data_IF_718343040503
#
_entry.id   IF_718343040503
#
_cell.length_a   1.000
_cell.length_b   1.000
_cell.length_c   1.000
_cell.angle_alpha   90.00
_cell.angle_beta   90.00
_cell.angle_gamma   90.00
#
_symmetry.space_group_name_H-M   'P 1'
#
loop_
_entity.id
_entity.type
_entity.pdbx_description
1 polymer ?
#
# COMPACT_ATOMS: atom_id res chain seq x y z
N UNK A 1 -25.38 11.28 -58.93
CA UNK A 1 -26.32 9.62 -59.22
C UNK A 1 -26.26 8.75 -58.11
N UNK A 2 -27.01 8.44 -57.35
CA UNK A 2 -28.18 7.19 -57.36
C UNK A 2 -28.32 6.14 -57.39
N UNK A 3 -28.16 5.58 -55.73
CA UNK A 3 -29.10 4.43 -55.68
C UNK A 3 -28.54 2.94 -56.13
N UNK A 4 -28.37 1.92 -55.77
CA UNK A 4 -29.41 0.95 -54.91
C UNK A 4 -28.67 0.36 -53.78
N UNK A 5 -29.82 0.10 -52.99
CA UNK A 5 -30.24 -1.55 -52.06
C UNK A 5 -30.12 -2.50 -53.20
N UNK A 6 -30.08 -4.16 -52.72
CA UNK A 6 -31.03 -4.58 -53.00
C UNK A 6 -31.48 -4.82 -51.65
N UNK A 7 -33.30 -5.37 -51.69
CA UNK A 7 -34.10 -6.44 -50.66
C UNK A 7 -34.75 -7.09 -51.73
N UNK A 8 -35.73 -8.14 -50.51
CA UNK A 8 -37.00 -8.86 -51.37
C UNK A 8 -36.17 -10.38 -50.98
N UNK A 9 -36.57 -11.81 -50.52
CA UNK A 9 -38.48 -11.54 -50.41
C UNK A 9 -38.35 -12.86 -49.49
N UNK A 10 -39.48 -13.63 -48.69
CA UNK A 10 -40.63 -13.44 -48.23
C UNK A 10 -41.16 -13.79 -47.16
N UNK A 11 -42.31 -14.02 -46.85
CA UNK A 11 -43.03 -14.74 -45.25
C UNK A 11 -43.72 -16.04 -45.77
N UNK A 12 -44.75 -16.84 -45.52
CA UNK A 12 -45.42 -16.23 -44.21
C UNK A 12 -46.10 -17.36 -43.10
N UNK A 13 -46.88 -16.66 -42.75
CA UNK A 13 -47.99 -17.25 -41.66
C UNK A 13 -47.94 -18.50 -40.86
N UNK A 14 -48.07 -18.18 -39.54
CA UNK A 14 -49.01 -19.39 -38.91
C UNK A 14 -49.41 -20.30 -38.81
N UNK A 15 -49.32 -21.34 -37.20
CA UNK A 15 -50.76 -21.91 -36.90
C UNK A 15 -50.56 -22.27 -35.57
N UNK A 16 -51.89 -21.77 -34.75
CA UNK A 16 -51.78 -21.87 -33.08
C UNK A 16 -52.75 -23.14 -32.88
N UNK A 17 -52.40 -23.58 -31.11
CA UNK A 17 -52.90 -24.80 -30.80
C UNK A 17 -53.02 -24.44 -29.12
N UNK A 18 -53.77 -24.20 -28.74
CA UNK A 18 -54.41 -24.88 -26.97
C UNK A 18 -55.11 -26.09 -27.25
N UNK A 19 -54.96 -26.85 -26.14
CA UNK A 19 -54.73 -27.17 -24.62
C UNK A 19 -54.84 -28.37 -24.04
N UNK A 20 -55.25 -28.41 -22.76
CA UNK A 20 -55.19 -28.27 -21.35
C UNK A 20 -54.39 -28.82 -20.42
N UNK A 21 -54.56 -28.91 -19.47
CA UNK A 21 -54.92 -29.65 -17.63
C UNK A 21 -54.00 -29.59 -17.05
N UNK A 22 -54.39 -29.54 -15.93
CA UNK A 22 -53.14 -29.57 -15.02
C UNK A 22 -53.79 -30.45 -13.76
N UNK A 23 -53.18 -30.98 -13.06
CA UNK A 23 -53.69 -31.00 -11.86
C UNK A 23 -53.24 -30.55 -10.39
N UNK A 24 -53.63 -30.80 -8.97
CA UNK A 24 -53.68 -29.60 -8.46
C UNK A 24 -52.74 -29.97 -7.43
N UNK A 25 -52.55 -29.20 -5.96
CA UNK A 25 -51.33 -29.31 -5.76
C UNK A 25 -51.65 -30.26 -3.95
N UNK A 26 -50.16 -30.52 -3.37
CA UNK A 26 -51.00 -30.89 -1.73
C UNK A 26 -50.61 -29.74 -0.55
N UNK A 27 -50.90 -29.98 -0.13
CA UNK A 27 -51.30 -28.61 0.87
C UNK A 27 -50.51 -29.26 2.29
N UNK A 28 -49.51 -28.40 2.34
CA UNK A 28 -48.83 -28.63 3.62
C UNK A 28 -48.47 -27.32 4.88
N UNK A 29 -49.73 -27.43 5.67
CA UNK A 29 -49.73 -26.20 7.00
C UNK A 29 -48.30 -26.91 7.68
N UNK A 30 -47.39 -25.85 7.83
CA UNK A 30 -46.04 -26.03 8.48
C UNK A 30 -46.31 -24.86 9.72
N UNK A 31 -47.10 -24.97 10.36
CA UNK A 31 -47.49 -23.98 12.02
C UNK A 31 -46.14 -23.33 12.31
N UNK A 32 -44.82 -22.55 11.83
CA UNK A 32 -43.55 -22.20 12.98
C UNK A 32 -44.35 -20.99 12.92
N UNK A 33 -44.74 -20.57 14.25
CA UNK A 33 -45.05 -18.68 14.62
C UNK A 33 -43.55 -18.14 15.71
N UNK A 34 -42.78 -17.80 14.62
CA UNK A 34 -41.58 -17.34 15.03
C UNK A 34 -41.76 -16.14 16.08
N UNK A 35 -41.59 -15.71 17.27
CA UNK A 35 -41.70 -14.72 17.87
C UNK A 35 -40.69 -13.59 17.36
N UNK A 36 -41.55 -12.77 16.91
CA UNK A 36 -40.98 -11.78 16.52
C UNK A 36 -39.82 -10.79 16.02
N UNK A 37 -38.81 -11.56 15.32
CA UNK A 37 -37.47 -11.02 15.28
C UNK A 37 -37.40 -9.72 15.04
N UNK A 38 -37.27 -8.85 15.93
CA UNK A 38 -36.90 -7.66 15.95
C UNK A 38 -35.54 -6.93 14.45
N UNK A 39 -36.50 -7.06 13.34
CA UNK A 39 -36.03 -7.10 12.25
C UNK A 39 -34.53 -6.06 12.33
N UNK A 40 -33.52 -6.58 12.39
CA UNK A 40 -32.23 -5.42 12.39
C UNK A 40 -32.55 -4.24 11.59
N UNK A 41 -32.42 -3.42 12.43
CA UNK A 41 -32.57 -1.45 11.88
C UNK A 41 -31.27 -2.08 10.74
N UNK A 42 -32.02 -1.78 9.18
CA UNK A 42 -30.87 -2.04 7.92
C UNK A 42 -29.92 -0.76 8.28
N UNK A 43 -28.71 -1.40 8.03
CA UNK A 43 -27.31 -0.56 7.65
C UNK A 43 -27.53 0.18 6.64
N UNK A 44 -28.18 1.58 6.11
CA UNK A 44 -28.04 2.24 5.05
C UNK A 44 -27.09 2.17 4.31
N UNK A 45 -27.58 1.32 2.87
CA UNK A 45 -26.78 0.69 1.91
C UNK A 45 -26.16 1.99 1.00
N UNK A 46 -25.54 2.66 1.76
CA UNK A 46 -24.40 3.81 1.16
C UNK A 46 -24.34 3.46 -0.54
N UNK A 47 -24.76 3.68 -1.30
CA UNK A 47 -24.54 3.28 -2.93
C UNK A 47 -22.61 3.95 -2.85
N UNK A 48 -21.92 2.82 -3.43
CA UNK A 48 -20.59 3.18 -3.63
C UNK A 48 -19.92 3.87 -4.32
N UNK A 49 -20.81 4.94 -5.52
CA UNK A 49 -20.92 5.72 -5.92
C UNK A 49 -21.13 7.64 -5.61
N UNK A 50 -21.91 7.18 -4.22
CA UNK A 50 -21.94 8.28 -3.36
C UNK A 50 -20.95 8.79 -2.52
N UNK A 51 -19.66 7.55 -2.46
CA UNK A 51 -18.52 7.41 -1.38
C UNK A 51 -17.74 8.19 -2.40
N UNK A 52 -17.25 9.18 -1.88
CA UNK A 52 -16.04 10.37 -2.59
C UNK A 52 -14.79 9.37 -2.93
N UNK A 53 -14.32 9.71 -3.89
CA UNK A 53 -12.88 8.61 -3.92
C UNK A 53 -12.00 9.89 -3.26
N UNK A 54 -11.25 8.89 -2.38
CA UNK A 54 -10.58 9.34 -1.31
C UNK A 54 -9.00 10.33 -1.95
N UNK A 55 -8.93 11.28 -1.92
CA UNK A 55 -7.99 11.58 -2.46
C UNK A 55 -6.11 11.62 -1.69
N UNK A 56 -5.72 10.68 -3.01
CA UNK A 56 -4.28 10.59 -1.98
C UNK A 56 -3.71 12.06 -2.63
N UNK A 57 -2.55 11.96 -1.41
CA UNK A 57 -2.17 13.57 -1.20
C UNK A 57 -0.29 13.35 -1.56
N UNK A 58 0.33 12.23 -1.54
CA UNK A 58 1.32 11.79 -1.78
C UNK A 58 1.70 11.72 -3.07
N UNK A 59 2.82 12.14 -3.55
CA UNK A 59 2.99 12.02 -4.39
C UNK A 59 4.18 10.40 -4.78
N UNK A 60 4.65 10.07 -4.37
CA UNK A 60 5.40 8.47 -3.85
C UNK A 60 5.07 7.87 -3.17
N UNK A 61 4.93 6.40 -3.68
CA UNK A 61 4.49 5.43 -3.14
C UNK A 61 5.29 5.07 -2.05
N UNK A 62 5.24 4.45 -0.74
CA UNK A 62 5.81 4.01 0.64
C UNK A 62 5.95 2.50 0.71
N UNK A 63 7.11 1.82 0.79
CA UNK A 63 7.26 0.61 1.22
C UNK A 63 7.65 0.86 2.73
N UNK A 64 6.68 -0.55 3.09
CA UNK A 64 6.56 -0.81 4.38
C UNK A 64 7.98 -1.88 4.83
N UNK A 65 8.86 -0.94 4.78
CA UNK A 65 10.45 -1.88 4.95
C UNK A 65 11.07 -2.18 6.24
N UNK A 66 11.54 -2.88 6.79
CA UNK A 66 12.50 -2.83 8.00
C UNK A 66 13.85 -2.89 7.47
N UNK A 67 14.74 -1.62 6.76
CA UNK A 67 15.79 -1.81 6.65
C UNK A 67 16.76 -1.08 7.84
N UNK A 68 17.91 -1.93 7.83
CA UNK A 68 19.04 -0.95 8.61
C UNK A 68 19.27 0.00 8.42
N UNK A 69 19.23 0.94 9.27
CA UNK A 69 19.57 2.87 9.16
C UNK A 69 20.82 2.92 10.56
N UNK A 70 21.54 4.04 9.69
CA UNK A 70 22.65 4.39 10.43
C UNK A 70 22.33 6.13 9.96
N UNK A 71 22.66 7.04 11.39
CA UNK A 71 22.65 8.24 11.25
C UNK A 71 24.09 9.00 11.54
N UNK A 72 24.91 9.66 10.79
CA UNK A 72 25.97 10.16 10.48
C UNK A 72 26.30 11.24 10.99
N UNK A 73 25.21 11.75 10.70
CA UNK A 73 25.17 13.64 11.93
C UNK A 73 23.82 14.01 11.64
N UNK A 74 23.49 15.31 12.57
CA UNK A 74 22.60 15.60 13.15
C UNK A 74 22.66 16.65 13.84
N UNK A 75 22.01 18.14 12.97
CA UNK A 75 22.50 19.39 12.95
C UNK A 75 24.07 19.50 12.61
N UNK A 76 24.73 18.76 11.90
CA UNK A 76 26.45 18.93 11.29
C UNK A 76 27.22 18.02 12.81
N UNK A 77 26.79 17.92 14.03
CA UNK A 77 27.34 17.11 14.51
C UNK A 77 27.56 15.47 14.37
N UNK A 78 28.71 15.06 14.42
CA UNK A 78 28.90 13.92 14.04
C UNK A 78 27.85 12.91 15.85
N UNK A 79 26.84 12.30 15.22
CA UNK A 79 26.15 11.09 15.86
C UNK A 79 26.80 10.21 15.62
N UNK A 80 27.50 9.80 17.37
CA UNK A 80 28.16 8.30 17.37
C UNK A 80 26.83 7.55 18.57
N UNK A 81 26.41 7.13 16.95
CA UNK A 81 25.03 5.96 17.16
C UNK A 81 25.35 4.70 18.21
N UNK A 82 24.56 4.69 19.26
CA UNK A 82 25.03 4.03 20.19
C UNK A 82 23.50 2.65 19.89
N UNK A 83 22.63 2.85 19.26
CA UNK A 83 21.73 2.11 18.78
C UNK A 83 21.19 1.44 17.58
N UNK A 84 21.20 0.37 17.22
CA UNK A 84 20.76 -0.05 15.85
C UNK A 84 19.41 0.50 15.30
N UNK A 85 19.51 1.47 14.45
CA UNK A 85 18.77 1.80 14.00
C UNK A 85 17.87 1.27 12.40
N UNK A 86 15.95 1.37 12.85
CA UNK A 86 15.89 0.49 11.70
C UNK A 86 14.82 1.33 11.12
N UNK A 87 14.18 1.72 9.81
CA UNK A 87 13.13 2.40 9.04
C UNK A 87 12.39 1.45 9.28
N UNK A 88 10.80 2.09 9.50
CA UNK A 88 9.58 1.77 9.30
C UNK A 88 8.78 2.00 8.08
N UNK A 89 8.93 2.83 7.58
CA UNK A 89 9.12 3.42 5.52
C UNK A 89 10.11 3.77 5.03
N UNK A 90 9.95 3.39 3.63
CA UNK A 90 10.87 4.19 2.96
C UNK A 90 10.20 4.27 1.74
N UNK A 91 10.20 5.47 0.61
CA UNK A 91 10.21 6.05 -0.55
C UNK A 91 11.31 6.65 -0.82
N UNK A 92 11.17 7.06 -2.50
CA UNK A 92 12.34 7.63 -2.97
C UNK A 92 12.31 9.21 -3.08
N UNK A 93 11.58 9.61 -2.04
CA UNK A 93 11.76 11.09 -1.31
C UNK A 93 11.66 11.31 -0.26
N UNK A 94 12.38 10.06 0.43
CA UNK A 94 12.25 10.58 2.11
C UNK A 94 11.86 8.92 2.97
N UNK A 95 12.11 9.00 4.23
CA UNK A 95 11.50 7.65 5.53
C UNK A 95 10.81 8.31 5.92
N UNK A 96 10.68 7.18 7.44
CA UNK A 96 10.29 7.11 8.34
C UNK A 96 11.31 6.04 9.38
N UNK A 97 11.45 6.47 10.44
CA UNK A 97 11.98 5.46 11.53
C UNK A 97 12.18 5.97 12.82
N UNK A 98 12.24 4.96 13.92
CA UNK A 98 12.45 5.41 15.34
C UNK A 98 13.31 5.79 16.31
N UNK A 99 13.81 6.35 16.83
CA UNK A 99 14.96 7.01 17.23
C UNK A 99 14.80 7.33 18.47
N UNK A 100 15.63 6.76 19.89
CA UNK A 100 15.51 7.39 21.34
C UNK A 100 16.15 8.62 21.59
N UNK A 101 16.14 9.78 20.24
CA UNK A 101 16.53 11.02 20.43
C UNK A 101 15.37 11.99 19.60
N UNK A 102 14.63 12.79 20.80
CA UNK A 102 14.13 13.82 19.76
C UNK A 102 14.62 15.07 18.85
N UNK A 103 14.63 14.74 17.34
CA UNK A 103 15.14 15.71 16.33
C UNK A 103 14.22 16.67 16.00
N UNK A 104 14.34 17.75 16.23
CA UNK A 104 13.52 19.17 15.93
C UNK A 104 13.03 19.13 14.22
N UNK A 105 11.86 19.39 13.65
CA UNK A 105 11.37 19.69 12.17
C UNK A 105 12.60 20.70 11.60
N UNK A 106 13.07 20.63 10.25
CA UNK A 106 13.93 21.83 9.57
C UNK A 106 15.28 21.23 10.34
N UNK A 107 15.80 20.24 10.82
CA UNK A 107 16.91 19.36 11.30
C UNK A 107 17.70 19.02 10.05
N UNK A 108 18.49 19.49 9.81
CA UNK A 108 19.50 18.55 9.03
C UNK A 108 20.08 17.20 9.14
N UNK A 109 20.30 16.32 8.63
CA UNK A 109 20.72 15.06 9.06
C UNK A 109 21.17 14.14 7.95
N UNK A 110 22.45 13.49 8.48
CA UNK A 110 23.08 12.85 7.31
C UNK A 110 22.99 11.28 7.76
N UNK A 111 22.10 10.37 6.69
CA UNK A 111 21.77 8.92 7.31
C UNK A 111 22.77 7.71 6.21
N UNK A 112 22.36 6.72 6.52
CA UNK A 112 22.71 5.45 5.59
C UNK A 112 21.34 4.33 5.99
N UNK A 113 21.29 4.01 4.70
CA UNK A 113 20.63 2.66 4.96
C UNK A 113 21.14 1.34 3.88
N UNK A 114 20.68 0.29 4.38
CA UNK A 114 21.62 -0.82 4.02
C UNK A 114 20.18 -1.69 3.44
N UNK A 115 20.34 -0.93 1.61
CA UNK A 115 18.74 -1.49 1.00
C UNK A 115 18.71 -2.95 0.91
N UNK A 116 20.00 -2.92 0.49
CA UNK A 116 20.15 -4.77 -0.16
C UNK A 116 20.70 -5.88 0.62
N UNK A 117 20.80 -6.69 1.32
CA UNK A 117 21.80 -7.38 1.53
C UNK A 117 21.80 -9.39 1.43
N UNK A 118 21.91 -9.59 -0.13
CA UNK A 118 21.97 -10.57 -0.72
C UNK A 118 23.41 -11.27 -0.10
N UNK A 119 23.04 -12.50 0.67
CA UNK A 119 23.89 -13.22 1.16
C UNK A 119 24.67 -13.94 0.15
N UNK A 120 23.93 -14.39 -0.75
CA UNK A 120 24.31 -15.68 -1.70
C UNK A 120 24.74 -14.18 -3.37
N UNK A 121 24.60 -13.70 -3.16
CA UNK A 121 24.96 -12.74 -4.49
C UNK A 121 25.51 -11.73 -3.88
N UNK A 122 26.41 -11.41 -3.09
CA UNK A 122 27.56 -10.70 -2.86
C UNK A 122 27.91 -9.21 -2.81
N UNK A 123 26.91 -8.63 -2.46
CA UNK A 123 26.41 -7.36 -2.83
C UNK A 123 26.02 -6.44 -2.20
N UNK A 124 26.53 -5.85 -1.37
CA UNK A 124 25.85 -5.05 -0.38
C UNK A 124 25.40 -3.41 -0.83
N UNK A 125 23.76 -3.16 -1.00
CA UNK A 125 23.63 -2.08 -1.66
C UNK A 125 23.81 -0.93 -0.29
N UNK A 126 24.47 0.15 -0.48
CA UNK A 126 24.46 1.19 0.72
C UNK A 126 23.60 2.49 0.19
N UNK A 127 22.36 3.09 0.34
CA UNK A 127 22.29 4.27 -0.06
C UNK A 127 22.03 4.94 1.31
N UNK A 128 23.34 6.82 0.92
CA UNK A 128 23.74 7.49 1.68
C UNK A 128 22.57 9.14 1.03
N UNK A 129 22.49 9.44 2.26
CA UNK A 129 21.55 10.75 1.92
C UNK A 129 21.38 11.91 2.98
N UNK A 130 21.73 12.75 2.32
CA UNK A 130 21.66 14.57 3.10
C UNK A 130 19.99 14.52 3.18
N UNK A 131 19.34 14.46 4.00
CA UNK A 131 17.97 14.94 4.47
C UNK A 131 17.32 15.58 5.71
N UNK A 132 16.32 16.33 5.27
CA UNK A 132 16.16 16.91 6.76
C UNK A 132 14.89 16.65 7.60
N UNK A 133 14.66 16.76 8.87
CA UNK A 133 13.57 16.25 9.33
C UNK A 133 12.09 16.78 9.13
N UNK A 134 11.14 16.29 8.80
CA UNK A 134 9.59 16.77 8.43
C UNK A 134 8.57 17.10 9.44
N UNK A 135 8.85 16.06 10.36
CA UNK A 135 7.73 16.12 11.15
C UNK A 135 8.59 15.14 12.36
N UNK A 136 8.64 15.38 13.92
CA UNK A 136 8.48 14.12 14.85
C UNK A 136 7.44 14.18 15.56
N UNK A 137 7.30 13.09 15.86
CA UNK A 137 5.40 12.66 16.76
C UNK A 137 6.49 11.70 17.84
N UNK A 138 5.61 11.52 19.07
CA UNK A 138 6.05 10.83 19.81
C UNK A 138 5.84 9.42 19.41
N UNK A 139 6.48 8.12 19.94
CA UNK A 139 6.52 6.53 19.83
C UNK A 139 5.61 5.97 20.62
N UNK A 140 4.73 5.06 20.51
CA UNK A 140 4.58 4.61 22.05
C UNK A 140 5.52 4.03 23.15
N UNK A 141 6.96 3.66 22.40
CA UNK A 141 7.79 3.35 23.23
C UNK A 141 8.37 4.84 24.37
N UNK A 142 8.46 4.89 25.37
CA UNK A 142 9.03 5.79 26.30
C UNK A 142 10.26 6.26 26.16
N UNK A 143 10.47 7.65 25.23
CA UNK A 143 11.66 7.76 25.01
C UNK A 143 11.92 7.44 23.42
N UNK A 144 11.10 7.14 22.93
CA UNK A 144 11.27 6.90 21.20
C UNK A 144 10.82 7.84 20.52
N UNK A 145 10.71 8.31 19.45
CA UNK A 145 10.09 9.39 18.66
C UNK A 145 10.20 8.29 17.34
N UNK A 146 9.15 8.83 16.45
CA UNK A 146 8.91 8.52 15.11
C UNK A 146 9.39 9.89 14.52
N UNK A 147 10.68 9.94 13.48
CA UNK A 147 10.91 10.47 12.85
C UNK A 147 10.55 10.61 11.36
N UNK A 148 9.85 11.69 10.84
CA UNK A 148 10.00 11.45 9.48
C UNK A 148 10.80 12.51 8.51
N UNK A 149 12.14 11.96 7.27
CA UNK A 149 12.96 12.55 7.05
C UNK A 149 12.11 13.03 5.60
N UNK A 150 12.59 13.77 4.95
CA UNK A 150 12.54 14.08 3.44
C UNK A 150 13.84 14.22 3.00
N UNK A 151 14.39 13.62 1.80
CA UNK A 151 15.63 13.64 1.07
C UNK A 151 16.06 14.70 0.41
N UNK A 152 17.37 15.49 0.84
CA UNK A 152 17.62 16.61 -0.20
C UNK A 152 18.34 16.16 -0.76
N UNK A 153 19.38 15.06 -0.60
CA UNK A 153 20.19 14.34 -1.51
C UNK A 153 20.53 12.84 -1.42
N UNK A 154 21.00 12.21 -2.59
CA UNK A 154 20.66 10.52 -2.61
C UNK A 154 22.23 10.16 -3.35
N UNK A 155 22.65 9.72 -2.50
CA UNK A 155 23.84 8.56 -3.50
C UNK A 155 23.93 7.33 -2.98
N UNK A 156 24.57 6.07 -3.67
CA UNK A 156 24.18 4.88 -3.57
C UNK A 156 25.55 4.02 -3.67
N UNK A 157 26.02 3.45 -2.69
CA UNK A 157 27.49 2.49 -2.65
C UNK A 157 26.99 1.20 -3.13
N UNK A 158 27.48 0.41 -4.25
CA UNK A 158 27.54 -1.17 -4.10
C UNK A 158 28.70 -1.45 -3.50
N UNK A 159 28.91 -2.43 -2.94
CA UNK A 159 29.87 -2.65 -1.87
C UNK A 159 29.82 -4.24 -2.27
N UNK A 160 31.08 -4.53 -3.33
CA UNK A 160 31.66 -6.14 -4.39
C UNK A 160 32.32 -6.64 -3.27
N UNK A 161 31.99 -7.70 -3.06
CA UNK A 161 33.66 -8.41 -2.05
C UNK A 161 34.38 -9.50 -3.03
N UNK A 162 35.42 -8.40 -3.24
CA UNK A 162 36.35 -9.31 -3.95
C UNK A 162 37.45 -9.48 -3.17
N UNK A 163 37.14 -11.40 -2.87
CA UNK A 163 37.97 -12.34 -2.43
C UNK A 163 38.36 -12.44 -3.57
N UNK A 164 39.92 -11.69 -3.93
CA UNK A 164 40.72 -12.83 -4.76
C UNK A 164 40.86 -14.06 -4.09
N UNK A 165 40.59 -14.71 -5.66
CA UNK A 165 41.21 -16.25 -5.27
C UNK A 165 42.73 -16.34 -4.93
N UNK A 166 43.03 -16.04 -3.46
CA UNK A 166 44.42 -16.54 -2.88
C UNK A 166 44.47 -17.96 -3.11
N UNK A 167 44.97 -18.84 -4.07
CA UNK A 167 44.73 -20.16 -3.94
C UNK A 167 46.61 -20.66 -3.73
N UNK A 168 46.92 -21.13 -2.55
CA UNK A 168 48.01 -21.64 -2.35
C UNK A 168 47.62 -22.60 -1.67
#
# INVERSE_FOLDING_TARGET
MRVSRPVSTAGPAESVTQDPQAPSAPTRAADTDWPNHRQPRGINRVPTHTVGRASERRVYARARLSLPLRLGRVAGERHTQRYFLQTANISSSGLFFLAPLRIEAGTPIELEVQLISQPNARATVHMSAVAHVVRTEPAEKVGWYGVAAAFDDISYRRDESLLEGSSR
#
